data_IF_584064712920
#
_entry.id   IF_584064712920
#
_cell.length_a   1.000
_cell.length_b   1.000
_cell.length_c   1.000
_cell.angle_alpha   90.00
_cell.angle_beta   90.00
_cell.angle_gamma   90.00
#
_symmetry.space_group_name_H-M   'P 1'
#
loop_
_entity.id
_entity.type
_entity.pdbx_description
1 polymer ?
#
# COMPACT_ATOMS: atom_id res chain seq x y z
N UNK A 1 24.46 -9.20 -13.39
CA UNK A 1 23.60 -10.39 -13.74
C UNK A 1 22.74 -9.71 -13.11
N UNK A 2 21.52 -10.15 -13.54
CA UNK A 2 20.08 -9.12 -12.77
C UNK A 2 20.27 -10.41 -11.75
N UNK A 3 20.09 -9.49 -10.13
CA UNK A 3 19.64 -10.29 -9.05
C UNK A 3 18.19 -10.09 -8.89
N UNK A 4 17.43 -10.84 -7.70
CA UNK A 4 16.17 -10.82 -7.19
C UNK A 4 16.15 -11.21 -5.46
N UNK A 5 15.68 -10.31 -4.90
CA UNK A 5 15.51 -10.38 -3.61
C UNK A 5 13.82 -10.11 -3.36
N UNK A 6 13.27 -10.88 -2.34
CA UNK A 6 11.95 -11.31 -1.69
C UNK A 6 11.99 -10.96 -0.40
N UNK A 7 11.03 -9.95 0.51
CA UNK A 7 10.35 -10.07 1.74
C UNK A 7 9.29 -9.70 1.62
N UNK A 8 8.77 -10.48 3.03
CA UNK A 8 7.17 -10.35 3.51
C UNK A 8 7.62 -8.95 4.67
N UNK A 9 6.64 -7.98 4.69
CA UNK A 9 6.94 -7.21 5.73
C UNK A 9 5.29 -7.13 6.42
N UNK A 10 5.22 -7.00 7.80
CA UNK A 10 4.07 -7.12 8.29
C UNK A 10 3.56 -5.46 8.74
N UNK A 11 2.56 -4.98 8.54
CA UNK A 11 1.96 -4.00 8.57
C UNK A 11 0.59 -3.39 9.32
N UNK A 12 1.42 -2.51 10.98
CA UNK A 12 0.08 -2.70 11.43
C UNK A 12 -1.16 -1.72 11.30
N UNK A 13 -2.04 -1.83 11.39
CA UNK A 13 -3.03 -0.48 11.18
C UNK A 13 -4.24 -0.23 12.04
N UNK A 14 -4.46 0.43 12.50
CA UNK A 14 -5.78 0.83 13.61
C UNK A 14 -6.99 1.49 13.33
N UNK A 15 -7.45 1.86 12.35
CA UNK A 15 -8.54 2.07 11.86
C UNK A 15 -8.31 2.55 10.30
N UNK A 16 -9.70 2.76 9.32
CA UNK A 16 -9.14 2.99 7.93
C UNK A 16 -8.61 4.46 8.00
N UNK A 17 -7.46 4.41 6.83
CA UNK A 17 -6.78 5.14 6.79
C UNK A 17 -5.63 5.15 5.78
N UNK A 18 -4.45 5.71 5.48
CA UNK A 18 -3.31 5.75 5.65
C UNK A 18 -2.42 5.12 6.12
N UNK A 19 -1.27 4.27 5.94
CA UNK A 19 -0.06 3.61 6.50
C UNK A 19 1.16 4.09 5.78
N UNK A 20 1.94 5.62 6.08
CA UNK A 20 3.11 5.48 4.90
C UNK A 20 4.15 3.98 5.17
N UNK A 21 4.40 3.59 4.37
CA UNK A 21 5.59 2.42 4.49
C UNK A 21 6.73 2.58 3.49
N UNK A 22 7.03 4.03 3.19
CA UNK A 22 8.23 4.59 2.54
C UNK A 22 9.51 4.05 3.53
N UNK A 23 9.83 3.93 4.12
CA UNK A 23 10.65 4.00 5.48
C UNK A 23 10.85 2.08 5.42
N UNK A 24 9.69 1.50 5.90
CA UNK A 24 10.14 -0.11 5.59
C UNK A 24 10.38 -0.32 4.27
N UNK A 25 10.29 0.14 3.29
CA UNK A 25 10.52 0.04 1.56
C UNK A 25 12.20 0.29 1.37
N UNK A 26 12.58 1.83 2.20
CA UNK A 26 13.90 1.87 1.71
C UNK A 26 14.80 1.49 2.54
N UNK A 27 14.40 1.12 3.65
CA UNK A 27 15.10 0.51 5.02
C UNK A 27 15.40 -1.07 4.08
N UNK A 28 14.50 -1.53 3.10
CA UNK A 28 14.97 -3.00 2.93
C UNK A 28 15.35 -3.33 1.49
N UNK A 29 15.35 -2.24 0.97
CA UNK A 29 16.27 -2.24 -0.32
C UNK A 29 17.95 -1.82 0.11
N UNK A 30 17.70 -0.45 1.23
CA UNK A 30 19.72 -0.80 1.64
C UNK A 30 19.92 -2.12 2.36
N UNK A 31 18.89 -3.24 2.82
CA UNK A 31 19.18 -4.39 3.55
C UNK A 31 19.83 -5.50 2.35
N UNK A 32 19.38 -5.29 0.86
CA UNK A 32 19.76 -6.19 0.02
C UNK A 32 20.38 -5.66 -0.81
N UNK A 33 20.73 -4.70 -0.54
CA UNK A 33 22.15 -4.07 -1.39
C UNK A 33 21.72 -3.37 -2.66
N UNK A 34 20.19 -3.01 -2.94
CA UNK A 34 19.44 -2.53 -4.00
C UNK A 34 20.19 -1.60 -4.71
N UNK A 35 20.74 -2.01 -6.23
CA UNK A 35 21.40 -0.71 -7.25
C UNK A 35 20.06 -0.42 -8.11
N UNK A 36 20.21 -0.48 -9.34
CA UNK A 36 19.06 0.22 -10.47
C UNK A 36 18.37 -0.84 -10.84
N UNK A 37 16.76 -0.74 -11.05
CA UNK A 37 16.40 -1.80 -10.92
C UNK A 37 14.43 -1.28 -10.73
N UNK A 38 13.91 -2.57 -10.29
CA UNK A 38 12.43 -2.54 -10.17
C UNK A 38 11.78 -3.14 -8.93
N UNK A 39 11.22 -2.54 -8.41
CA UNK A 39 10.47 -2.50 -7.23
C UNK A 39 9.41 -2.92 -6.99
N UNK A 40 8.69 -3.70 -6.83
CA UNK A 40 7.18 -4.28 -6.95
C UNK A 40 6.96 -4.72 -5.49
N UNK A 41 5.69 -4.25 -4.68
CA UNK A 41 5.08 -3.87 -3.54
C UNK A 41 3.76 -4.59 -3.70
N UNK A 42 3.27 -6.01 -3.01
CA UNK A 42 2.02 -6.50 -3.66
C UNK A 42 1.28 -6.76 -2.13
N UNK A 43 0.03 -6.12 -1.52
CA UNK A 43 -0.61 -6.56 -0.57
C UNK A 43 -1.11 -7.77 -0.65
N UNK A 44 -0.89 -8.40 0.20
CA UNK A 44 -1.76 -9.80 -0.18
C UNK A 44 -2.88 -10.08 0.97
N UNK A 45 -3.90 -8.98 0.30
CA UNK A 45 -5.31 -8.89 1.28
C UNK A 45 -6.66 -7.98 -0.04
N UNK A 46 -7.31 -8.58 0.28
CA UNK A 46 -8.59 -8.00 -1.06
C UNK A 46 -9.57 -7.12 -0.13
N UNK A 47 -8.82 -6.30 1.16
CA UNK A 47 -10.13 -5.63 1.75
C UNK A 47 -8.96 -4.45 2.11
N UNK A 48 -7.42 -4.22 1.54
CA UNK A 48 -7.21 -3.08 1.83
C UNK A 48 -6.20 -2.79 0.44
N UNK A 49 -5.34 -1.84 0.23
CA UNK A 49 -4.79 -1.47 -0.89
C UNK A 49 -3.50 -0.37 -0.82
N UNK A 50 -2.84 -0.52 -2.12
CA UNK A 50 -1.43 0.87 -1.95
C UNK A 50 -1.91 1.49 -2.91
N UNK A 51 -0.89 2.43 -2.80
CA UNK A 51 -0.89 3.79 -3.40
C UNK A 51 -0.03 4.75 -3.54
N UNK A 52 0.63 5.41 -3.97
CA UNK A 52 1.79 6.62 -4.06
C UNK A 52 1.40 7.63 -4.27
N UNK A 53 0.88 8.58 -3.12
CA UNK A 53 -0.01 9.58 -2.87
C UNK A 53 0.64 11.15 -2.27
N UNK A 54 0.30 11.98 -1.66
CA UNK A 54 0.82 12.92 -1.22
C UNK A 54 0.88 12.85 0.43
N UNK A 55 2.40 12.98 0.74
CA UNK A 55 2.82 13.35 2.00
C UNK A 55 2.96 14.68 2.80
N UNK A 56 2.68 15.73 2.32
CA UNK A 56 3.22 17.02 2.53
C UNK A 56 1.87 17.52 3.82
N UNK A 57 0.71 17.38 2.85
CA UNK A 57 -0.58 17.74 3.88
C UNK A 57 -1.62 16.92 4.18
N UNK A 58 -2.20 16.62 5.26
CA UNK A 58 -2.38 15.05 5.96
C UNK A 58 -4.32 15.70 5.68
N UNK A 59 -4.70 16.85 4.95
CA UNK A 59 -5.75 16.54 4.71
C UNK A 59 -6.48 16.30 3.78
N UNK A 60 -5.21 15.96 2.07
CA UNK A 60 -5.48 14.90 1.39
C UNK A 60 -5.50 13.70 1.15
N UNK A 61 -4.74 13.06 2.64
CA UNK A 61 -5.46 11.65 3.16
C UNK A 61 -6.48 11.68 3.91
N UNK A 62 -6.92 12.45 4.11
CA UNK A 62 -8.31 12.60 4.93
C UNK A 62 -9.77 12.59 3.74
N UNK A 63 -9.55 13.43 3.20
CA UNK A 63 -10.19 13.82 1.10
C UNK A 63 -10.36 12.57 0.85
N UNK A 64 -9.46 11.78 0.44
CA UNK A 64 -9.10 10.83 0.15
C UNK A 64 -9.95 9.42 0.62
N UNK A 65 -10.18 9.35 1.85
CA UNK A 65 -11.06 8.39 2.60
C UNK A 65 -12.45 9.04 2.75
N UNK A 66 -12.81 10.15 2.92
CA UNK A 66 -14.05 10.70 2.73
C UNK A 66 -14.88 10.11 0.97
N UNK A 67 -13.70 10.53 0.06
CA UNK A 67 -14.19 9.84 -0.95
C UNK A 67 -14.13 8.56 -1.75
N UNK A 68 -13.17 7.95 -1.03
CA UNK A 68 -13.52 6.11 -1.02
C UNK A 68 -14.76 6.14 -0.21
N UNK A 69 -14.90 6.38 0.92
CA UNK A 69 -16.34 6.12 1.35
C UNK A 69 -17.68 5.98 0.65
N UNK A 70 -17.52 7.58 0.09
CA UNK A 70 -18.82 7.89 -1.13
C UNK A 70 -18.87 6.65 -2.26
N UNK A 71 -17.84 6.34 -2.88
CA UNK A 71 -17.39 5.36 -3.95
C UNK A 71 -18.12 4.01 -3.39
N UNK A 72 -18.05 3.53 -2.41
CA UNK A 72 -18.38 2.30 -1.57
C UNK A 72 -19.10 2.61 -0.10
N UNK A 73 -20.29 2.99 -0.34
CA UNK A 73 -21.31 2.99 1.09
C UNK A 73 -21.46 2.21 1.54
N UNK A 74 -21.16 1.89 3.09
CA UNK A 74 -21.76 1.06 3.67
C UNK A 74 -22.80 0.07 4.39
N UNK A 75 -24.06 1.26 3.49
CA UNK A 75 -25.32 1.43 3.65
C UNK A 75 -25.95 0.49 2.85
N UNK A 76 -25.07 0.80 1.20
CA UNK A 76 -26.16 -0.04 0.21
C UNK A 76 -26.37 -1.42 0.36
N UNK A 77 -27.17 -1.56 -0.12
CA UNK A 77 -27.59 -3.11 -0.58
C UNK A 77 -26.85 -4.59 -0.94
N UNK A 78 -25.47 -4.32 -0.43
CA UNK A 78 -24.66 -5.88 -0.65
C UNK A 78 -25.09 -7.09 0.02
N UNK A 79 -24.79 -7.81 -1.03
CA UNK A 79 -25.15 -9.50 -0.36
C UNK A 79 -23.55 -9.90 0.54
N UNK A 80 -22.85 -9.48 0.49
CA UNK A 80 -21.86 -9.88 0.92
C UNK A 80 -21.71 -9.13 2.57
N UNK A 81 -21.82 -9.78 3.24
CA UNK A 81 -21.87 -8.77 4.33
C UNK A 81 -21.09 -9.83 5.79
N UNK A 82 -20.20 -11.03 5.72
CA UNK A 82 -20.20 -11.82 6.09
C UNK A 82 -19.54 -11.67 7.84
N UNK A 83 -18.45 -10.27 7.44
CA UNK A 83 -17.66 -10.04 8.46
C UNK A 83 -17.68 -8.54 8.90
N UNK A 84 -19.20 -7.84 8.81
CA UNK A 84 -19.79 -6.52 9.17
C UNK A 84 -20.05 -5.87 7.86
N UNK A 85 -20.34 -4.70 8.25
CA UNK A 85 -20.93 -3.47 7.01
C UNK A 85 -20.15 -2.87 6.46
N UNK A 86 -18.35 -2.55 7.03
CA UNK A 86 -17.75 -2.71 6.59
C UNK A 86 -16.69 -3.46 5.42
N UNK A 87 -17.31 -4.61 5.76
CA UNK A 87 -16.89 -5.98 4.32
C UNK A 87 -16.78 -5.84 3.05
N UNK A 88 -17.97 -5.41 2.35
CA UNK A 88 -18.12 -5.44 0.81
C UNK A 88 -17.62 -4.04 0.18
N UNK A 89 -18.00 -2.75 0.88
CA UNK A 89 -17.37 -1.30 0.86
C UNK A 89 -15.31 -1.82 0.90
N UNK A 90 -15.01 -2.89 1.63
CA UNK A 90 -13.24 -2.84 1.40
C UNK A 90 -12.92 -3.31 0.72
N UNK A 91 -13.96 -4.51 -0.34
CA UNK A 91 -13.38 -4.95 -1.33
C UNK A 91 -13.54 -4.32 -2.59
N UNK A 92 -14.56 -3.45 -2.40
CA UNK A 92 -14.84 -2.78 -3.84
C UNK A 92 -13.66 -1.33 -3.88
N UNK A 93 -13.42 -0.70 -2.69
CA UNK A 93 -12.43 0.38 -2.89
C UNK A 93 -10.60 -0.54 -2.88
N UNK A 94 -10.91 -1.44 -2.75
CA UNK A 94 -9.77 -2.41 -3.31
C UNK A 94 -9.73 -2.55 -4.23
N UNK A 95 -10.63 -2.85 -5.32
CA UNK A 95 -11.18 -3.13 -6.49
C UNK A 95 -10.55 -2.01 -7.15
N UNK A 96 -11.17 -0.93 -6.82
CA UNK A 96 -11.38 0.38 -7.46
C UNK A 96 -9.76 1.30 -7.36
N UNK A 97 -9.06 1.06 -6.35
CA UNK A 97 -7.24 1.43 -5.93
C UNK A 97 -6.59 -0.07 -6.58
N UNK A 98 -5.19 -0.04 -6.05
CA UNK A 98 -4.63 -0.76 -6.24
C UNK A 98 -3.79 -2.12 -5.41
N UNK A 99 -3.68 -3.28 -5.43
CA UNK A 99 -3.16 -4.23 -4.77
C UNK A 99 -1.79 -4.43 -4.81
N UNK A 100 -0.95 -3.99 -6.31
CA UNK A 100 0.25 -3.83 -6.35
C UNK A 100 0.69 -2.70 -6.93
N UNK A 101 1.77 -2.04 -6.90
CA UNK A 101 2.66 -1.28 -7.06
C UNK A 101 3.98 -1.97 -8.03
N UNK A 102 4.38 -0.55 -9.01
CA UNK A 102 5.73 -0.95 -9.63
C UNK A 102 6.45 0.26 -9.38
N UNK A 103 7.53 0.44 -9.07
CA UNK A 103 8.25 1.73 -8.62
C UNK A 103 9.85 1.46 -9.12
N UNK A 104 10.02 2.27 -10.10
CA UNK A 104 11.48 2.29 -10.52
C UNK A 104 12.31 2.65 -9.22
N UNK A 105 13.79 1.81 -8.95
CA UNK A 105 14.61 2.02 -7.90
C UNK A 105 16.08 2.34 -8.61
N UNK A 106 16.56 3.86 -8.11
CA UNK A 106 18.29 3.93 -8.76
C UNK A 106 18.75 4.20 -8.01
N UNK A 107 19.97 3.63 -7.88
CA UNK A 107 21.10 3.66 -6.65
C UNK A 107 20.85 3.52 -5.62
N UNK A 108 20.08 2.35 -5.33
CA UNK A 108 19.52 1.91 -4.17
C UNK A 108 18.10 2.56 -3.44
N UNK A 109 17.35 3.80 -4.64
CA UNK A 109 16.45 4.46 -3.79
C UNK A 109 15.13 4.20 -4.86
N UNK A 110 14.21 4.74 -4.18
CA UNK A 110 12.54 4.37 -4.89
C UNK A 110 13.12 5.80 -5.46
N UNK A 111 12.52 5.74 -6.84
CA UNK A 111 12.03 7.13 -7.09
C UNK A 111 10.59 7.53 -7.20
N UNK A 112 10.73 8.35 -6.20
CA UNK A 112 9.07 9.24 -5.81
C UNK A 112 9.63 10.58 -6.31
N UNK A 113 8.95 11.11 -6.35
CA UNK A 113 8.79 12.48 -6.18
C UNK A 113 8.67 13.57 -5.46
N UNK A 114 9.16 14.53 -5.11
CA UNK A 114 9.11 15.30 -3.50
C UNK A 114 8.02 15.12 -2.87
N UNK A 115 6.96 15.18 -3.28
CA UNK A 115 5.60 15.08 -2.68
C UNK A 115 5.13 13.51 -2.62
N UNK A 116 5.63 12.46 -2.87
CA UNK A 116 5.09 11.04 -2.94
C UNK A 116 5.99 10.22 -2.24
N UNK A 117 4.90 9.61 -0.88
CA UNK A 117 5.24 8.44 -0.18
C UNK A 117 4.40 7.48 -0.58
N UNK A 118 5.03 6.12 -0.49
CA UNK A 118 3.92 4.72 -0.61
C UNK A 118 3.15 4.43 0.63
N UNK A 119 2.00 4.54 0.33
CA UNK A 119 1.07 4.21 1.57
C UNK A 119 0.22 2.72 1.14
N UNK A 120 0.17 1.72 2.46
CA UNK A 120 -1.10 1.18 2.80
C UNK A 120 -2.33 1.94 3.26
N UNK A 121 -3.64 1.49 2.63
CA UNK A 121 -4.64 2.25 2.54
C UNK A 121 -5.06 0.98 2.69
N UNK A 122 -5.70 1.26 4.62
CA UNK A 122 -6.75 0.43 5.58
C UNK A 122 -8.08 0.78 4.92
N UNK A 123 -9.09 -0.01 4.95
CA UNK A 123 -10.86 0.26 4.62
C UNK A 123 -11.13 -0.29 5.78
N UNK A 124 -11.01 -1.38 6.63
CA UNK A 124 -11.49 -2.10 7.27
C UNK A 124 -11.58 -1.30 8.90
N UNK A 125 -12.45 -1.37 9.80
CA UNK A 125 -12.52 -1.00 11.22
C UNK A 125 -11.63 -1.56 11.87
N UNK A 126 -11.04 -1.04 12.65
CA UNK A 126 -10.30 -1.66 14.11
C UNK A 126 -9.26 -2.23 13.81
N UNK A 127 -8.51 -2.87 14.72
CA UNK A 127 -6.90 -2.86 14.55
C UNK A 127 -6.89 -4.09 13.64
N UNK A 128 -5.57 -4.14 12.52
CA UNK A 128 -5.83 -5.30 11.43
C UNK A 128 -3.70 -5.54 11.13
N UNK A 129 -3.25 -6.45 11.15
CA UNK A 129 -2.58 -6.71 10.63
C UNK A 129 -2.09 -7.21 9.45
N UNK A 130 -1.87 -6.23 8.34
CA UNK A 130 -1.43 -6.37 6.72
C UNK A 130 -0.17 -6.72 6.50
N UNK A 131 -0.30 -7.70 5.17
CA UNK A 131 0.73 -8.53 5.15
C UNK A 131 1.35 -8.03 3.34
N UNK A 132 2.60 -7.70 3.33
CA UNK A 132 3.15 -6.94 2.09
C UNK A 132 4.49 -7.70 1.46
N UNK A 133 4.53 -7.94 0.22
CA UNK A 133 5.28 -8.73 -0.44
C UNK A 133 6.21 -7.65 -0.87
N UNK A 134 7.58 -7.70 -0.88
CA UNK A 134 8.54 -6.27 -1.57
C UNK A 134 9.33 -7.50 -2.03
N UNK A 135 9.49 -6.79 -3.47
CA UNK A 135 10.05 -7.94 -4.62
C UNK A 135 11.03 -6.91 -5.41
N UNK A 136 12.27 -7.12 -5.46
CA UNK A 136 13.50 -6.34 -6.52
C UNK A 136 13.66 -7.22 -7.24
N UNK A 137 13.66 -6.71 -8.50
CA UNK A 137 14.74 -7.32 -9.45
C UNK A 137 15.51 -6.38 -10.33
N UNK A 138 16.86 -6.37 -10.40
CA UNK A 138 17.84 -4.98 -10.65
C UNK A 138 19.70 -5.53 -10.47
N UNK A 139 20.45 -4.61 -10.73
CA UNK A 139 21.35 -4.81 -9.78
C UNK A 139 21.59 -4.50 -8.64
N UNK A 140 22.35 -5.21 -8.21
CA UNK A 140 23.19 -5.02 -6.53
C UNK A 140 24.27 -4.07 -6.39
N UNK A 141 24.14 -3.04 -5.35
CA UNK A 141 25.71 -2.21 -5.59
C UNK A 141 26.59 -3.09 -4.83
#
# INVERSE_FOLDING_TARGET
>A
MLRHAQKEILVATRNPGFSDITREVAGWLQEVGAGDGLLNIFVRHTSASLTVQENADPDVQSDLMVALDALAPRDASYLHSSEGADDMPAHIKSMLTSTSLQIPVSSGSVLLGTWQAIYLIEHRDGARQRRIVLHFIGELA
#
